data_IF_095698733856
#
_entry.id   IF_095698733856
#
_cell.length_a   1.000
_cell.length_b   1.000
_cell.length_c   1.000
_cell.angle_alpha   90.00
_cell.angle_beta   90.00
_cell.angle_gamma   90.00
#
_symmetry.space_group_name_H-M   'P 1'
#
loop_
_entity.id
_entity.type
_entity.pdbx_description
1 polymer ?
#
# COMPACT_ATOMS: atom_id res chain seq x y z
N UNK A 1 -34.31 -75.22 -34.50
CA UNK A 1 -32.71 -75.66 -33.80
C UNK A 1 -32.21 -74.76 -33.52
N UNK A 2 -31.11 -74.90 -32.33
CA UNK A 2 -29.92 -74.09 -31.69
C UNK A 2 -28.79 -73.88 -32.70
N UNK A 3 -28.03 -73.36 -32.59
CA UNK A 3 -27.95 -71.77 -32.09
C UNK A 3 -26.54 -71.15 -32.36
N UNK A 4 -26.08 -69.89 -32.07
CA UNK A 4 -24.83 -69.33 -31.74
C UNK A 4 -23.87 -68.86 -32.88
N UNK A 5 -23.59 -67.70 -33.24
CA UNK A 5 -22.21 -67.01 -32.81
C UNK A 5 -21.91 -65.87 -32.64
N UNK A 6 -21.21 -66.00 -31.41
CA UNK A 6 -20.75 -64.68 -30.56
C UNK A 6 -19.30 -64.21 -31.46
N UNK A 7 -19.60 -62.82 -31.77
CA UNK A 7 -18.13 -62.43 -32.09
C UNK A 7 -18.11 -60.99 -32.11
N UNK A 8 -17.50 -60.87 -30.84
CA UNK A 8 -16.76 -58.97 -30.59
C UNK A 8 -16.02 -59.18 -31.62
N UNK A 9 -16.97 -56.97 -31.52
CA UNK A 9 -15.37 -55.90 -31.90
C UNK A 9 -16.03 -54.96 -31.49
N UNK A 10 -15.41 -54.74 -29.90
CA UNK A 10 -14.93 -53.39 -29.37
C UNK A 10 -15.11 -51.90 -29.93
N UNK A 11 -16.01 -51.01 -29.58
CA UNK A 11 -16.09 -49.58 -30.24
C UNK A 11 -14.44 -49.07 -30.10
N UNK A 12 -14.03 -48.74 -30.81
CA UNK A 12 -12.31 -47.76 -30.53
C UNK A 12 -12.55 -46.18 -31.88
N UNK A 13 -13.26 -45.56 -31.17
CA UNK A 13 -13.31 -44.22 -31.74
C UNK A 13 -11.85 -43.81 -31.08
N UNK A 14 -10.97 -43.26 -32.79
CA UNK A 14 -9.43 -42.90 -32.38
C UNK A 14 -9.78 -41.57 -32.32
N UNK A 15 -10.30 -41.05 -31.19
CA UNK A 15 -10.25 -39.70 -31.19
C UNK A 15 -8.65 -38.95 -31.60
N UNK A 16 -8.26 -38.51 -32.88
CA UNK A 16 -6.74 -37.80 -32.98
C UNK A 16 -7.00 -36.62 -32.20
N UNK A 17 -6.09 -36.66 -30.92
CA UNK A 17 -6.36 -35.40 -30.11
C UNK A 17 -4.93 -34.93 -31.24
N UNK A 18 -4.77 -34.31 -32.49
CA UNK A 18 -3.76 -33.06 -32.22
C UNK A 18 -2.88 -32.72 -31.21
N UNK A 19 -2.59 -33.22 -30.79
CA UNK A 19 -1.29 -32.00 -29.64
C UNK A 19 -0.53 -31.08 -30.98
N UNK A 20 -0.82 -29.79 -30.82
CA UNK A 20 -0.01 -29.18 -31.37
C UNK A 20 0.93 -29.00 -29.74
N UNK A 21 2.17 -28.82 -30.06
CA UNK A 21 3.32 -29.06 -29.55
C UNK A 21 3.59 -27.71 -29.70
N UNK A 22 3.20 -27.06 -28.64
CA UNK A 22 4.18 -25.36 -29.26
C UNK A 22 5.12 -25.43 -27.85
N UNK A 23 6.22 -25.33 -27.93
CA UNK A 23 7.39 -25.68 -26.59
C UNK A 23 6.94 -23.71 -26.23
N UNK A 24 7.30 -23.85 -25.00
CA UNK A 24 7.82 -22.58 -23.81
C UNK A 24 7.05 -21.67 -23.80
N UNK A 25 5.46 -21.87 -23.17
CA UNK A 25 5.33 -20.78 -22.05
C UNK A 25 4.11 -21.62 -21.25
N UNK A 26 4.00 -21.96 -19.90
CA UNK A 26 3.27 -22.34 -19.43
C UNK A 26 1.50 -21.49 -19.04
N UNK A 27 0.62 -21.93 -19.44
CA UNK A 27 -0.29 -20.91 -19.73
C UNK A 27 -1.04 -20.92 -18.52
N UNK A 28 -0.97 -20.73 -17.46
CA UNK A 28 -1.24 -19.88 -16.13
C UNK A 28 -0.33 -20.00 -15.19
N UNK A 29 0.53 -18.66 -14.75
CA UNK A 29 1.43 -18.49 -13.51
C UNK A 29 0.31 -18.42 -12.66
N UNK A 30 0.64 -19.32 -11.77
CA UNK A 30 -0.15 -19.69 -10.34
C UNK A 30 -0.45 -18.30 -9.71
N UNK A 31 -1.79 -18.07 -8.62
CA UNK A 31 -1.50 -16.73 -7.99
C UNK A 31 -1.02 -16.94 -7.15
N UNK A 32 -0.64 -15.93 -6.58
CA UNK A 32 0.57 -15.83 -5.98
C UNK A 32 0.16 -16.17 -4.22
N UNK A 33 0.69 -15.91 -3.11
CA UNK A 33 0.72 -16.60 -1.60
C UNK A 33 1.14 -15.58 -0.92
N UNK A 34 1.01 -15.99 0.56
CA UNK A 34 1.91 -14.58 1.30
C UNK A 34 0.34 -14.28 2.35
N UNK A 35 0.72 -13.40 3.42
CA UNK A 35 0.17 -12.54 4.11
C UNK A 35 0.67 -10.92 3.45
N UNK A 36 -0.16 -10.15 3.55
CA UNK A 36 -0.49 -8.54 3.81
C UNK A 36 0.95 -8.12 4.04
N UNK A 37 1.12 -7.19 3.52
CA UNK A 37 2.98 -6.57 4.17
C UNK A 37 3.64 -7.55 5.14
N UNK A 38 3.24 -9.21 4.34
CA UNK A 38 4.85 -10.25 3.97
C UNK A 38 5.99 -10.07 3.41
N UNK A 39 7.22 -10.12 3.79
CA UNK A 39 8.18 -9.93 2.52
C UNK A 39 9.06 -11.44 2.99
N UNK A 40 8.89 -12.84 2.00
CA UNK A 40 9.91 -13.33 2.11
C UNK A 40 11.63 -13.03 1.82
N UNK A 41 12.01 -13.52 2.99
CA UNK A 41 14.05 -12.62 2.72
C UNK A 41 14.61 -14.56 1.97
N UNK A 42 14.78 -14.26 1.02
CA UNK A 42 16.46 -15.38 0.25
C UNK A 42 17.54 -15.05 0.80
N UNK A 43 17.89 -15.52 1.39
CA UNK A 43 19.21 -15.11 2.02
C UNK A 43 20.48 -16.57 2.94
N UNK A 44 20.82 -16.46 2.51
CA UNK A 44 22.54 -17.63 3.46
C UNK A 44 22.64 -17.55 4.39
N UNK A 45 23.01 -18.05 5.82
CA UNK A 45 23.23 -17.88 7.34
C UNK A 45 24.50 -16.49 7.13
N UNK A 46 25.50 -16.62 6.13
CA UNK A 46 26.36 -15.37 6.37
C UNK A 46 25.78 -14.44 6.18
N UNK A 47 25.12 -14.12 5.36
CA UNK A 47 24.16 -12.75 4.66
C UNK A 47 23.58 -12.17 5.83
N UNK A 48 22.37 -13.48 6.89
CA UNK A 48 21.19 -12.68 7.80
C UNK A 48 21.89 -12.90 8.75
N UNK A 49 22.74 -13.76 9.62
CA UNK A 49 23.08 -13.69 10.47
C UNK A 49 24.73 -12.82 10.52
N UNK A 50 25.05 -11.87 9.91
CA UNK A 50 25.77 -10.75 9.59
C UNK A 50 25.60 -10.09 10.56
N UNK A 51 26.81 -9.22 11.58
CA UNK A 51 26.65 -8.47 12.56
C UNK A 51 25.99 -7.20 12.17
N UNK A 52 25.87 -6.78 11.25
CA UNK A 52 25.36 -5.47 10.83
C UNK A 52 23.54 -6.04 10.90
N UNK A 53 23.62 -7.24 10.22
CA UNK A 53 21.81 -7.76 9.72
C UNK A 53 21.22 -6.69 9.20
N UNK A 54 21.68 -5.58 8.17
CA UNK A 54 21.05 -4.84 7.43
C UNK A 54 19.41 -4.78 6.80
N UNK A 55 19.26 -5.49 6.35
CA UNK A 55 18.39 -6.22 5.55
C UNK A 55 17.06 -6.70 6.56
N UNK A 56 17.33 -7.32 7.51
CA UNK A 56 16.48 -7.64 8.82
C UNK A 56 15.65 -5.49 9.72
N UNK A 57 16.88 -5.59 9.79
CA UNK A 57 16.81 -4.04 10.00
C UNK A 57 15.83 -2.85 9.46
N UNK A 58 16.17 -3.27 8.23
CA UNK A 58 15.63 -1.96 7.43
C UNK A 58 14.06 -2.93 7.05
N UNK A 59 13.78 -3.94 6.81
CA UNK A 59 12.67 -4.95 7.02
C UNK A 59 11.75 -4.74 8.11
N UNK A 60 12.32 -4.41 9.50
CA UNK A 60 11.57 -4.53 10.50
C UNK A 60 11.32 -2.78 11.51
N UNK A 61 11.75 -1.82 10.49
CA UNK A 61 11.53 -0.32 10.78
C UNK A 61 9.95 -0.27 11.33
N UNK A 62 10.02 0.37 12.22
CA UNK A 62 8.56 1.01 12.32
C UNK A 62 7.79 1.48 11.60
N UNK A 63 6.44 1.71 11.02
CA UNK A 63 5.36 2.37 10.34
C UNK A 63 5.55 4.04 10.79
N UNK A 64 5.83 5.18 10.28
CA UNK A 64 5.60 5.99 10.64
C UNK A 64 4.24 6.99 11.12
N UNK A 65 3.97 7.49 11.83
CA UNK A 65 3.10 8.18 12.60
C UNK A 65 1.63 6.82 13.04
N UNK A 66 2.45 6.47 14.16
CA UNK A 66 1.78 5.02 14.67
C UNK A 66 1.87 5.60 16.07
N UNK A 67 0.40 5.22 16.62
CA UNK A 67 1.06 6.04 18.38
C UNK A 67 1.60 5.07 19.22
N UNK A 68 1.78 3.60 18.67
CA UNK A 68 2.77 2.10 18.90
C UNK A 68 4.04 1.77 17.98
N UNK A 69 4.95 1.50 18.30
CA UNK A 69 5.75 1.12 17.26
C UNK A 69 5.40 -0.38 16.64
N UNK A 70 5.02 -0.16 15.48
CA UNK A 70 4.50 -1.64 14.55
C UNK A 70 5.58 -1.55 13.07
N UNK A 71 6.04 -2.88 13.08
CA UNK A 71 7.22 -2.81 12.51
C UNK A 71 6.71 -2.61 10.90
N UNK A 72 7.47 -1.88 9.49
CA UNK A 72 6.99 -2.68 8.38
C UNK A 72 6.29 -3.62 7.34
N UNK A 73 7.53 -4.51 8.20
CA UNK A 73 6.89 -6.33 7.44
C UNK A 73 6.93 -7.02 8.24
N UNK A 74 5.91 -7.83 7.61
CA UNK A 74 6.72 -9.40 8.67
C UNK A 74 7.10 -9.89 7.86
N UNK A 75 8.21 -10.65 8.45
CA UNK A 75 9.65 -10.86 7.70
C UNK A 75 9.67 -12.58 8.05
N UNK A 76 9.44 -13.23 6.77
CA UNK A 76 9.84 -14.80 6.83
C UNK A 76 11.21 -15.01 6.06
N UNK A 77 11.62 -16.12 6.28
CA UNK A 77 13.04 -16.39 5.53
C UNK A 77 13.08 -17.66 5.08
N UNK A 78 13.87 -18.23 3.93
CA UNK A 78 14.85 -19.08 3.51
C UNK A 78 16.06 -18.94 2.94
N UNK A 79 16.82 -20.21 3.43
CA UNK A 79 18.22 -20.28 2.69
C UNK A 79 17.69 -20.26 1.04
N UNK A 80 18.83 -19.87 0.34
CA UNK A 80 18.59 -19.94 -1.49
C UNK A 80 18.51 -21.66 -1.42
N UNK A 81 19.11 -22.66 -1.29
CA UNK A 81 18.62 -24.03 -1.58
C UNK A 81 17.21 -24.56 -1.25
N UNK A 82 16.50 -23.48 -0.26
CA UNK A 82 14.97 -23.93 -0.21
C UNK A 82 14.00 -22.79 -0.16
N UNK A 83 14.82 -22.23 -1.60
CA UNK A 83 13.92 -21.28 -2.46
C UNK A 83 13.20 -22.21 -3.96
N UNK A 84 12.37 -23.17 -3.18
CA UNK A 84 11.69 -23.76 -3.97
C UNK A 84 10.44 -23.44 -4.59
N UNK A 85 9.49 -24.32 -5.20
CA UNK A 85 8.43 -23.87 -5.70
C UNK A 85 7.11 -23.85 -5.16
N UNK A 86 7.47 -24.04 -3.79
CA UNK A 86 5.84 -23.75 -2.67
C UNK A 86 6.84 -21.96 -2.29
N UNK A 87 7.70 -21.71 -2.05
CA UNK A 87 8.19 -20.65 -1.38
C UNK A 87 8.36 -19.23 -2.76
N UNK A 88 8.62 -19.85 -3.67
CA UNK A 88 8.65 -18.88 -5.37
C UNK A 88 6.78 -18.29 -5.05
N UNK A 89 6.01 -18.92 -4.28
CA UNK A 89 4.42 -18.68 -4.34
C UNK A 89 4.51 -17.37 -3.72
N UNK A 90 5.16 -17.04 -2.87
CA UNK A 90 5.02 -15.81 -2.40
C UNK A 90 5.32 -14.25 -3.37
N UNK A 91 4.25 -13.21 -2.39
CA UNK A 91 4.21 -12.19 -3.44
C UNK A 91 4.72 -11.03 -3.24
N UNK A 92 5.80 -11.41 -2.27
CA UNK A 92 6.82 -10.32 -1.85
C UNK A 92 7.82 -10.90 -1.70
N UNK A 93 9.06 -11.17 -2.82
CA UNK A 93 10.21 -11.94 -2.26
C UNK A 93 11.38 -10.59 -2.61
N UNK A 94 12.04 -11.01 -1.30
CA UNK A 94 13.73 -10.08 -1.37
C UNK A 94 14.56 -11.37 -1.56
N UNK A 95 15.77 -11.18 -2.49
CA UNK A 95 16.84 -11.74 -2.88
C UNK A 95 18.28 -11.57 -2.72
N UNK A 96 18.85 -11.50 -1.31
CA UNK A 96 20.20 -11.18 -1.66
C UNK A 96 21.25 -12.27 -2.55
N UNK A 97 21.77 -11.83 -3.61
CA UNK A 97 22.70 -12.45 -4.22
C UNK A 97 24.09 -11.94 -4.09
N UNK A 98 24.62 -12.04 -3.06
CA UNK A 98 26.44 -11.66 -2.75
C UNK A 98 27.06 -12.98 -3.55
N UNK A 99 27.88 -12.41 -4.98
CA UNK A 99 29.18 -12.97 -4.94
C UNK A 99 30.23 -12.03 -5.80
N UNK A 100 31.08 -12.60 -5.72
CA UNK A 100 32.57 -11.87 -5.99
C UNK A 100 32.50 -11.37 -7.81
N UNK A 101 31.51 -12.23 -8.53
CA UNK A 101 31.42 -11.49 -9.90
C UNK A 101 31.05 -10.62 -9.73
N UNK A 102 30.51 -9.92 -8.73
CA UNK A 102 29.94 -8.68 -8.97
C UNK A 102 30.86 -7.34 -9.53
N UNK A 103 30.41 -6.31 -9.40
CA UNK A 103 31.96 -5.21 -8.93
C UNK A 103 30.66 -3.89 -8.69
N UNK A 104 29.46 -3.83 -8.51
CA UNK A 104 28.71 -2.99 -7.66
C UNK A 104 27.66 -3.77 -6.95
N UNK A 105 27.01 -2.90 -5.88
CA UNK A 105 25.76 -3.53 -5.29
C UNK A 105 24.61 -2.74 -6.19
N UNK A 106 23.33 -3.60 -6.27
CA UNK A 106 22.10 -2.92 -7.06
C UNK A 106 21.09 -3.44 -6.67
N UNK A 107 19.88 -2.69 -6.72
CA UNK A 107 18.78 -3.45 -6.78
C UNK A 107 18.07 -3.67 -8.16
N UNK A 108 17.63 -4.75 -8.55
CA UNK A 108 16.84 -5.44 -9.56
C UNK A 108 15.34 -5.68 -9.53
N UNK A 109 14.40 -5.55 -9.89
CA UNK A 109 13.10 -6.17 -9.36
C UNK A 109 12.68 -7.02 -11.19
N UNK A 110 11.38 -8.01 -10.90
CA UNK A 110 10.92 -8.60 -11.42
C UNK A 110 9.62 -8.92 -10.89
N UNK A 111 8.84 -8.87 -12.44
CA UNK A 111 7.36 -9.05 -11.69
C UNK A 111 6.92 -10.77 -12.15
N UNK A 112 5.98 -11.06 -11.25
CA UNK A 112 5.29 -12.60 -11.78
C UNK A 112 5.84 -13.24 -12.56
N UNK A 113 7.27 -13.12 -11.91
CA UNK A 113 8.20 -14.46 -12.54
C UNK A 113 7.63 -15.76 -12.47
N UNK A 114 7.15 -16.16 -10.85
CA UNK A 114 6.66 -17.51 -10.39
C UNK A 114 5.32 -17.69 -10.26
N UNK A 115 4.56 -16.52 -9.62
CA UNK A 115 3.23 -15.90 -9.49
C UNK A 115 3.05 -15.22 -9.77
N UNK A 116 1.36 -14.88 -9.56
CA UNK A 116 0.73 -12.98 -9.68
C UNK A 116 -0.81 -12.87 -8.61
N UNK A 117 -0.26 -11.74 -8.49
CA UNK A 117 0.81 -10.64 -8.58
C UNK A 117 1.78 -10.85 -7.62
N UNK A 118 3.15 -10.62 -8.49
CA UNK A 118 4.36 -11.17 -7.19
C UNK A 118 5.76 -9.79 -7.72
N UNK A 119 5.98 -9.19 -6.89
CA UNK A 119 6.89 -8.64 -6.56
C UNK A 119 8.27 -9.13 -5.93
N UNK A 120 9.38 -9.40 -6.75
CA UNK A 120 10.60 -9.83 -6.26
C UNK A 120 12.08 -8.59 -6.72
N UNK A 121 12.60 -7.93 -5.60
CA UNK A 121 13.68 -7.51 -5.75
C UNK A 121 14.57 -8.25 -5.34
N UNK A 122 15.95 -8.15 -6.19
CA UNK A 122 17.29 -9.05 -6.19
C UNK A 122 18.27 -7.51 -5.74
N UNK A 123 19.11 -8.42 -4.55
CA UNK A 123 20.02 -7.22 -4.36
C UNK A 123 21.38 -8.12 -4.90
N UNK A 124 22.37 -7.38 -5.64
CA UNK A 124 23.49 -8.23 -6.58
C UNK A 124 24.40 -7.49 -5.75
N UNK A 125 25.49 -7.63 -5.06
CA UNK A 125 26.38 -7.45 -4.09
C UNK A 125 27.89 -8.05 -4.68
N UNK A 126 28.87 -7.40 -4.74
CA UNK A 126 30.10 -8.54 -5.03
C UNK A 126 30.86 -8.90 -3.39
N UNK A 127 30.11 -8.64 -2.42
CA UNK A 127 30.54 -8.66 -0.72
C UNK A 127 29.54 -8.12 0.23
N UNK A 128 29.90 -9.26 1.63
CA UNK A 128 28.54 -8.37 2.61
C UNK A 128 29.08 -7.30 3.22
N UNK A 129 29.96 -6.55 2.92
CA UNK A 129 30.32 -5.21 3.57
C UNK A 129 29.71 -4.60 2.57
N UNK A 130 29.50 -4.37 1.16
CA UNK A 130 29.07 -3.57 0.08
C UNK A 130 27.19 -3.81 0.12
N UNK A 131 27.03 -5.17 0.50
CA UNK A 131 25.59 -5.58 0.91
C UNK A 131 25.38 -4.63 2.10
N UNK A 132 26.24 -4.54 3.28
CA UNK A 132 25.26 -3.81 4.25
C UNK A 132 25.12 -2.57 4.26
N UNK A 133 26.13 -1.81 3.85
CA UNK A 133 26.13 -0.35 3.43
C UNK A 133 25.39 0.16 2.53
N UNK A 134 25.21 -0.97 1.33
CA UNK A 134 24.26 -0.27 0.56
C UNK A 134 22.69 -0.31 0.88
N UNK A 135 22.03 -1.27 1.50
CA UNK A 135 20.67 -2.17 1.98
C UNK A 135 20.87 -1.07 3.17
N UNK A 136 21.66 -0.86 4.25
CA UNK A 136 21.70 0.30 5.26
C UNK A 136 21.48 1.72 4.61
N UNK A 137 21.68 2.34 3.74
CA UNK A 137 22.16 3.64 2.93
C UNK A 137 20.63 3.88 2.24
N UNK A 138 20.01 2.96 1.89
CA UNK A 138 18.94 2.83 0.57
C UNK A 138 17.72 2.05 1.41
N UNK A 139 17.50 1.98 2.71
CA UNK A 139 16.79 1.58 3.30
C UNK A 139 14.79 1.72 2.76
N UNK A 140 14.80 3.02 2.89
CA UNK A 140 13.43 3.38 2.35
C UNK A 140 13.26 3.16 1.02
N UNK A 141 14.19 3.07 0.07
CA UNK A 141 13.59 2.29 -0.95
C UNK A 141 12.65 1.03 -1.76
N UNK A 142 13.62 -0.15 -0.44
CA UNK A 142 13.19 -0.69 -0.12
C UNK A 142 11.73 -1.26 0.42
N UNK A 143 11.55 -0.31 1.32
CA UNK A 143 10.45 -0.24 1.89
C UNK A 143 8.99 0.53 1.40
N UNK A 144 9.75 1.27 0.81
CA UNK A 144 8.62 2.20 -0.23
C UNK A 144 7.89 1.12 -1.51
N UNK A 145 9.30 0.19 -2.12
CA UNK A 145 8.83 -0.54 -3.15
C UNK A 145 8.09 -1.60 -2.99
N UNK A 146 7.76 -2.16 -1.25
CA UNK A 146 6.83 -3.78 -0.87
C UNK A 146 5.66 -2.73 -0.36
N UNK A 147 5.88 -1.66 0.03
CA UNK A 147 4.73 -1.10 0.32
C UNK A 147 3.86 -0.57 -0.85
N UNK A 148 4.40 0.35 -2.03
CA UNK A 148 3.60 0.46 -3.04
C UNK A 148 3.11 -0.81 -3.56
N UNK A 149 3.74 -1.86 -3.33
CA UNK A 149 3.45 -2.83 -4.39
C UNK A 149 1.72 -3.45 -3.69
N UNK A 150 2.40 -3.43 -2.20
CA UNK A 150 0.72 -4.11 -1.73
C UNK A 150 0.14 -3.04 -1.46
N UNK A 151 0.07 -1.53 -1.90
CA UNK A 151 -0.87 -0.36 -1.80
C UNK A 151 -1.33 -0.75 -3.61
N UNK A 152 -0.78 -1.28 -4.50
CA UNK A 152 -1.41 -1.52 -5.89
C UNK A 152 -2.73 -2.35 -5.51
N UNK A 153 -1.95 -3.59 -5.09
CA UNK A 153 -3.27 -4.26 -4.71
C UNK A 153 -4.32 -4.06 -4.22
N UNK A 154 -4.35 -3.11 -3.23
CA UNK A 154 -5.76 -2.43 -1.98
C UNK A 154 -6.04 -1.35 -3.37
N UNK A 155 -5.22 -0.83 -3.89
CA UNK A 155 -6.25 0.13 -5.44
C UNK A 155 -6.73 -0.57 -6.26
N UNK A 156 -6.00 -1.66 -6.60
CA UNK A 156 -7.31 -2.68 -7.73
C UNK A 156 -8.12 -3.38 -7.17
N UNK A 157 -8.18 -3.59 -5.57
CA UNK A 157 -9.35 -4.17 -4.76
C UNK A 157 -10.36 -3.12 -4.66
N UNK A 158 -9.79 -1.63 -4.68
CA UNK A 158 -11.14 -0.62 -4.76
C UNK A 158 -11.76 -0.22 -5.83
N UNK A 159 -10.61 -0.86 -7.38
CA UNK A 159 -11.24 0.13 -8.52
C UNK A 159 -12.60 -1.69 -9.22
N UNK A 160 -12.56 -2.38 -8.20
CA UNK A 160 -12.99 -3.50 -8.50
C UNK A 160 -14.19 -3.56 -7.19
N UNK A 161 -14.24 -2.86 -6.13
CA UNK A 161 -14.83 -3.05 -5.25
C UNK A 161 -15.04 -2.08 -4.26
N UNK A 162 -15.67 -0.85 -4.48
CA UNK A 162 -15.71 0.37 -3.32
C UNK A 162 -16.86 1.00 -3.21
N UNK A 163 -17.21 1.80 -2.07
CA UNK A 163 -18.54 2.04 -1.54
C UNK A 163 -19.15 3.10 -2.66
N UNK A 164 -19.97 2.67 -3.93
CA UNK A 164 -20.23 3.73 -5.10
C UNK A 164 -21.18 4.69 -4.55
N UNK A 165 -22.37 4.98 -3.62
CA UNK A 165 -23.09 6.12 -2.86
C UNK A 165 -21.74 6.67 -2.05
N UNK A 166 -20.66 6.51 -1.27
CA UNK A 166 -20.42 7.08 -0.47
C UNK A 166 -18.99 8.20 -2.21
N UNK A 167 -18.60 7.56 -2.75
CA UNK A 167 -18.02 7.78 -3.81
C UNK A 167 -18.66 8.46 -4.57
N UNK A 168 -19.79 8.72 -4.85
CA UNK A 168 -21.21 9.69 -5.60
C UNK A 168 -21.44 10.55 -5.07
N UNK A 169 -21.12 10.70 -3.75
CA UNK A 169 -21.52 12.02 -2.91
C UNK A 169 -20.32 12.75 -2.85
N UNK A 170 -18.53 12.21 -2.88
CA UNK A 170 -17.70 12.90 -2.93
C UNK A 170 -17.65 13.96 -4.20
N UNK A 171 -18.18 12.84 -5.55
CA UNK A 171 -18.10 13.56 -6.89
C UNK A 171 -19.16 15.01 -6.81
N UNK A 172 -20.28 14.47 -5.74
CA UNK A 172 -21.28 15.27 -5.94
C UNK A 172 -20.97 16.88 -5.20
N UNK A 173 -20.58 16.79 -4.32
CA UNK A 173 -19.65 17.64 -3.34
C UNK A 173 -18.66 18.35 -4.02
N UNK A 174 -18.06 17.78 -4.37
CA UNK A 174 -15.93 18.38 -4.11
C UNK A 174 -15.22 18.38 -6.01
N UNK A 175 -16.47 17.56 -6.78
CA UNK A 175 -15.98 17.30 -8.09
C UNK A 175 -14.99 16.56 -8.57
N UNK A 176 -14.61 15.80 -7.59
CA UNK A 176 -13.43 15.01 -7.30
C UNK A 176 -14.11 13.21 -7.42
N UNK A 177 -13.50 12.95 -8.19
CA UNK A 177 -13.59 10.96 -8.09
C UNK A 177 -12.61 10.71 -7.10
N UNK A 178 -13.15 9.30 -6.33
CA UNK A 178 -12.32 8.56 -5.79
C UNK A 178 -13.13 7.66 -4.95
N UNK A 179 -11.95 6.08 -4.87
CA UNK A 179 -12.83 4.74 -4.60
C UNK A 179 -12.99 4.98 -3.11
N UNK A 180 -13.77 5.03 -2.66
CA UNK A 180 -14.23 4.51 -1.25
C UNK A 180 -13.97 3.32 -0.60
N UNK A 181 -13.47 2.64 0.75
CA UNK A 181 -13.79 2.12 1.11
C UNK A 181 -14.89 1.15 1.68
N UNK A 182 -15.02 -0.35 1.02
CA UNK A 182 -16.82 -0.59 1.10
C UNK A 182 -17.39 -0.64 2.26
N UNK A 183 -15.76 -0.71 3.65
CA UNK A 183 -16.16 -0.72 5.26
C UNK A 183 -16.78 0.86 5.73
N UNK A 184 -16.68 1.86 4.93
CA UNK A 184 -17.31 3.23 5.50
C UNK A 184 -18.59 3.11 4.67
N UNK A 185 -19.58 3.35 6.04
CA UNK A 185 -21.08 2.73 5.95
C UNK A 185 -21.71 4.02 6.57
N UNK A 186 -21.63 4.48 7.48
CA UNK A 186 -21.57 5.91 7.36
C UNK A 186 -21.51 6.96 7.14
N UNK A 187 -21.73 8.22 7.06
CA UNK A 187 -21.62 9.48 6.52
C UNK A 187 -22.26 11.15 7.48
N UNK A 188 -21.42 11.92 7.75
CA UNK A 188 -22.00 13.51 7.90
C UNK A 188 -21.44 14.34 7.25
N UNK A 189 -22.40 14.92 6.29
CA UNK A 189 -21.65 16.30 5.25
C UNK A 189 -21.37 17.62 6.52
N UNK A 190 -20.63 18.21 6.17
CA UNK A 190 -20.63 19.63 6.60
C UNK A 190 -20.20 20.71 5.65
N UNK A 191 -19.74 21.92 5.81
CA UNK A 191 -19.50 23.25 5.03
C UNK A 191 -18.43 22.61 4.69
N UNK A 192 -17.94 22.16 3.03
CA UNK A 192 -16.55 21.73 2.25
C UNK A 192 -16.03 21.10 2.91
N UNK A 193 -16.79 20.10 3.48
CA UNK A 193 -16.54 18.92 4.40
C UNK A 193 -17.20 17.94 4.34
N UNK A 194 -16.87 16.27 4.23
CA UNK A 194 -17.56 15.13 4.35
C UNK A 194 -16.78 14.34 5.34
N UNK A 195 -17.39 13.65 6.20
CA UNK A 195 -16.57 12.35 6.80
C UNK A 195 -17.51 11.18 6.36
N UNK A 196 -16.69 9.96 6.89
CA UNK A 196 -17.38 8.72 6.24
C UNK A 196 -16.80 7.94 7.06
N UNK A 197 -17.54 7.06 8.03
CA UNK A 197 -16.97 6.01 9.03
C UNK A 197 -17.37 4.44 9.09
N UNK A 198 -16.63 3.58 9.32
CA UNK A 198 -17.50 2.64 9.67
C UNK A 198 -18.76 2.44 10.41
N UNK A 199 -19.04 0.95 10.66
CA UNK A 199 -20.51 1.20 11.55
C UNK A 199 -19.41 0.99 13.06
N UNK A 200 -18.59 0.42 13.51
CA UNK A 200 -17.24 0.65 14.54
C UNK A 200 -16.99 1.85 15.03
N UNK A 201 -17.37 2.77 13.97
CA UNK A 201 -15.77 3.68 13.84
C UNK A 201 -14.62 3.60 14.13
N UNK A 202 -14.14 2.59 13.82
CA UNK A 202 -13.03 2.32 13.88
C UNK A 202 -11.72 3.41 12.61
N UNK A 203 -12.61 2.83 11.82
CA UNK A 203 -12.19 3.39 10.14
C UNK A 203 -12.87 5.05 9.98
N UNK A 204 -12.07 5.58 9.66
CA UNK A 204 -12.46 7.12 9.38
C UNK A 204 -11.87 7.79 8.14
N UNK A 205 -12.57 8.57 7.52
CA UNK A 205 -12.16 9.43 6.17
C UNK A 205 -12.97 10.41 6.50
N UNK A 206 -12.21 11.11 5.64
CA UNK A 206 -12.66 12.52 5.46
C UNK A 206 -11.97 13.21 4.27
N UNK A 207 -12.83 14.19 3.92
CA UNK A 207 -12.15 14.92 1.99
C UNK A 207 -12.83 16.28 2.56
N UNK A 208 -12.10 17.11 2.80
CA UNK A 208 -12.41 18.38 2.82
C UNK A 208 -11.90 19.51 2.05
N UNK A 209 -12.42 20.86 2.15
CA UNK A 209 -11.34 21.64 1.06
C UNK A 209 -11.40 23.29 1.80
N UNK A 210 -10.26 23.83 1.07
CA UNK A 210 -10.42 25.29 1.27
C UNK A 210 -9.98 26.16 0.61
N UNK A 211 -10.06 27.11 0.41
CA UNK A 211 -9.09 28.80 -0.83
C UNK A 211 -7.08 27.90 -1.06
N UNK A 212 -7.13 28.12 -1.97
CA UNK A 212 -5.43 28.51 -2.13
C UNK A 212 -5.01 29.38 -1.96
N UNK A 213 -4.36 29.69 -1.42
CA UNK A 213 -4.14 30.96 -0.78
C UNK A 213 -2.58 31.48 -1.77
N UNK A 214 -1.44 30.48 -1.15
CA UNK A 214 0.05 30.85 -2.07
C UNK A 214 0.52 29.54 -2.08
N UNK A 215 1.79 29.08 -1.62
CA UNK A 215 2.74 28.36 -1.87
C UNK A 215 2.96 27.66 -0.08
N UNK A 216 3.16 29.00 0.60
CA UNK A 216 3.10 28.18 2.05
C UNK A 216 1.97 27.54 3.00
N UNK A 217 1.10 27.38 1.81
CA UNK A 217 0.19 26.45 2.00
C UNK A 217 0.52 24.68 2.40
N UNK A 218 1.75 24.78 1.75
CA UNK A 218 2.27 23.67 1.77
C UNK A 218 3.74 23.56 3.04
N UNK A 219 2.99 23.72 4.29
CA UNK A 219 4.28 23.57 4.87
C UNK A 219 3.23 23.03 6.50
N UNK A 220 4.04 22.33 7.69
CA UNK A 220 3.24 21.85 8.63
C UNK A 220 2.56 22.51 9.38
N UNK A 221 3.38 23.37 10.11
CA UNK A 221 2.54 24.72 10.89
C UNK A 221 1.36 25.21 10.08
N UNK A 222 1.07 25.43 8.88
CA UNK A 222 -0.32 25.97 8.30
C UNK A 222 -1.08 24.30 7.91
N UNK A 223 -1.10 23.31 7.79
CA UNK A 223 -1.64 22.35 7.37
C UNK A 223 -2.11 22.17 9.12
N UNK A 224 -1.24 21.96 9.93
CA UNK A 224 -2.06 21.79 10.95
C UNK A 224 -3.03 22.66 11.51
N UNK A 225 -2.71 24.14 11.53
CA UNK A 225 -3.77 25.00 11.85
C UNK A 225 -5.14 25.01 11.00
N UNK A 226 -4.98 24.59 9.60
CA UNK A 226 -6.27 24.08 9.04
C UNK A 226 -6.82 23.10 9.06
N UNK A 227 -6.04 22.05 9.34
CA UNK A 227 -6.91 20.65 9.77
C UNK A 227 -7.68 20.73 11.05
N UNK A 228 -6.92 21.23 12.25
CA UNK A 228 -7.26 21.27 13.42
C UNK A 228 -8.81 22.89 13.01
N UNK A 229 -8.75 23.46 12.61
CA UNK A 229 -9.78 24.69 12.30
C UNK A 229 -11.13 24.37 11.32
N UNK A 230 -10.52 22.81 10.54
CA UNK A 230 -12.04 22.33 9.88
C UNK A 230 -12.33 20.91 10.57
N UNK A 231 -11.69 20.01 11.58
CA UNK A 231 -11.74 19.04 12.71
C UNK A 231 -12.90 19.78 13.69
N UNK A 232 -12.06 20.97 14.28
CA UNK A 232 -13.18 21.41 15.36
C UNK A 232 -14.23 21.41 15.03
N UNK A 233 -14.56 21.89 13.72
CA UNK A 233 -15.80 22.74 13.18
C UNK A 233 -16.79 21.32 13.04
N UNK A 234 -16.22 20.44 12.51
CA UNK A 234 -16.87 19.15 12.10
C UNK A 234 -17.04 17.79 12.67
N UNK A 235 -15.90 17.89 13.80
CA UNK A 235 -15.90 16.46 14.89
C UNK A 235 -15.77 17.18 15.94
N UNK A 236 -16.80 17.64 16.86
CA UNK A 236 -17.17 17.81 17.96
C UNK A 236 -17.18 16.75 18.74
N UNK A 237 -16.72 16.43 20.02
CA UNK A 237 -16.80 15.74 21.18
C UNK A 237 -17.85 14.86 21.58
N UNK A 238 -18.59 14.59 22.80
CA UNK A 238 -19.90 13.90 23.18
C UNK A 238 -20.31 15.35 24.05
N UNK A 239 -19.22 16.27 24.39
CA UNK A 239 -20.07 17.33 25.55
C UNK A 239 -19.05 18.61 24.88
N UNK A 240 -19.72 19.86 25.40
CA UNK A 240 -19.02 21.34 24.74
C UNK A 240 -17.65 21.41 25.43
N UNK A 241 -16.77 22.15 24.05
CA UNK A 241 -15.69 21.60 24.56
C UNK A 241 -14.73 20.93 24.27
N UNK A 242 -15.41 19.55 23.85
CA UNK A 242 -14.56 18.18 22.88
C UNK A 242 -14.84 18.55 21.51
N UNK A 243 -13.66 18.49 20.78
CA UNK A 243 -13.44 18.59 19.22
C UNK A 243 -12.22 18.02 19.00
N UNK A 244 -11.90 17.07 17.83
CA UNK A 244 -10.69 16.75 17.27
C UNK A 244 -9.95 17.69 16.69
N UNK A 245 -8.48 17.45 17.66
CA UNK A 245 -7.35 18.57 16.95
C UNK A 245 -5.99 17.22 16.80
N UNK A 246 -5.13 18.12 16.13
CA UNK A 246 -3.45 17.52 16.27
C UNK A 246 -3.23 17.18 17.44
N UNK A 247 -2.88 16.18 17.87
CA UNK A 247 -1.75 15.71 18.95
C UNK A 247 -0.38 16.36 18.94
N UNK A 248 0.01 16.44 19.79
CA UNK A 248 1.37 16.63 19.95
C UNK A 248 2.46 16.97 18.25
N UNK A 249 2.54 18.17 17.82
CA UNK A 249 3.03 18.82 16.46
C UNK A 249 4.73 18.26 16.20
N UNK A 250 5.35 17.60 17.77
CA UNK A 250 6.34 17.10 17.19
C UNK A 250 6.61 15.76 16.91
N UNK A 251 5.53 14.91 16.37
CA UNK A 251 5.32 13.22 16.42
C UNK A 251 4.74 13.37 15.05
N UNK A 252 4.48 14.52 14.38
CA UNK A 252 3.93 15.09 12.86
C UNK A 252 5.13 14.70 11.63
N UNK A 253 4.93 14.13 11.16
CA UNK A 253 6.04 13.89 9.65
C UNK A 253 4.94 14.50 8.47
N UNK A 254 5.70 14.96 8.06
CA UNK A 254 5.52 15.79 6.33
C UNK A 254 6.01 15.68 5.20
N UNK A 255 5.90 14.99 4.65
CA UNK A 255 7.04 15.35 3.18
C UNK A 255 6.11 15.33 1.82
N UNK A 256 6.35 15.69 0.94
CA UNK A 256 6.34 15.91 -0.69
C UNK A 256 6.06 14.59 -1.61
N UNK A 257 5.27 14.05 -1.57
CA UNK A 257 5.13 13.10 -2.42
C UNK A 257 4.09 13.53 -4.15
N UNK A 258 4.20 12.11 -4.74
CA UNK A 258 3.97 12.58 -6.19
C UNK A 258 2.55 11.69 -6.16
N UNK A 259 1.35 12.07 -6.26
CA UNK A 259 -0.33 11.36 -6.64
C UNK A 259 -0.88 11.48 -8.18
N UNK A 260 -0.63 9.93 -8.38
CA UNK A 260 -1.26 10.79 -10.13
C UNK A 260 -0.43 11.31 -10.86
N UNK A 261 1.18 11.20 -10.53
CA UNK A 261 2.32 12.22 -11.65
C UNK A 261 2.15 13.77 -11.03
N UNK A 262 1.09 14.16 -9.97
CA UNK A 262 1.02 15.21 -9.66
C UNK A 262 1.39 15.79 -8.19
N UNK A 263 2.01 16.59 -7.58
CA UNK A 263 2.65 17.14 -6.26
C UNK A 263 1.54 16.83 -5.18
N UNK A 264 1.60 16.54 -4.48
CA UNK A 264 0.89 15.77 -2.90
C UNK A 264 1.78 16.22 -1.93
N UNK A 265 1.40 16.73 -0.95
CA UNK A 265 1.90 16.85 0.66
C UNK A 265 1.03 15.64 1.29
N UNK A 266 1.63 14.87 1.56
CA UNK A 266 1.95 14.08 2.87
C UNK A 266 1.56 14.31 4.02
N UNK A 267 0.77 14.10 5.24
CA UNK A 267 1.22 14.35 6.28
C UNK A 267 0.53 12.81 7.34
N UNK A 268 1.43 12.71 7.94
CA UNK A 268 1.36 11.90 9.20
C UNK A 268 1.34 11.80 10.74
N UNK A 269 0.65 11.43 11.60
CA UNK A 269 0.77 11.78 12.91
C UNK A 269 -0.74 11.07 13.73
N UNK A 270 -0.21 11.61 15.10
CA UNK A 270 -1.42 11.35 15.79
C UNK A 270 -2.47 12.63 16.14
N UNK A 271 -3.75 11.80 16.13
CA UNK A 271 -5.01 13.19 16.28
C UNK A 271 -5.70 12.69 17.93
N UNK A 272 -5.96 13.77 18.43
CA UNK A 272 -6.80 13.87 19.93
C UNK A 272 -8.18 14.09 19.87
N UNK A 273 -8.61 13.58 20.90
CA UNK A 273 -10.41 14.68 21.35
C UNK A 273 -9.65 15.69 22.45
N UNK A 274 -9.72 16.85 22.08
CA UNK A 274 -9.53 17.76 23.02
C UNK A 274 -10.42 17.75 24.50
N UNK A 275 -9.88 18.14 25.39
CA UNK A 275 -10.94 17.27 26.84
C UNK A 275 -11.37 16.15 26.90
N UNK A 276 -10.42 14.94 26.33
CA UNK A 276 -10.61 13.34 25.99
C UNK A 276 -9.76 12.56 26.04
N UNK A 277 -9.45 11.33 26.35
CA UNK A 277 -8.68 10.31 26.43
C UNK A 277 -8.60 9.86 24.85
N UNK A 278 -9.69 10.04 24.12
CA UNK A 278 -9.53 9.38 22.40
C UNK A 278 -8.95 9.92 21.33
N UNK A 279 -8.12 8.97 20.82
CA UNK A 279 -6.77 9.41 19.56
C UNK A 279 -6.44 7.97 18.99
N UNK A 280 -5.32 8.54 18.12
CA UNK A 280 -5.11 7.80 17.30
C UNK A 280 -4.43 7.81 16.26
N UNK A 281 -3.88 7.39 14.96
CA UNK A 281 -2.80 8.10 14.04
C UNK A 281 -3.70 8.49 13.05
N UNK A 282 -3.32 9.23 12.14
CA UNK A 282 -4.01 9.47 10.54
C UNK A 282 -3.17 9.79 9.83
N UNK A 283 -3.36 9.66 8.40
CA UNK A 283 -2.47 9.82 7.21
C UNK A 283 -3.49 10.82 6.33
N UNK A 284 -2.92 11.85 5.67
CA UNK A 284 -3.64 12.90 5.01
C UNK A 284 -2.94 13.19 3.67
N UNK A 285 -3.56 13.58 2.41
CA UNK A 285 -2.79 14.55 1.40
C UNK A 285 -3.58 15.47 0.95
N UNK A 286 -2.87 16.22 0.90
CA UNK A 286 -3.37 18.10 0.34
C UNK A 286 -2.90 17.92 -0.91
N UNK A 287 -3.44 18.54 -1.89
CA UNK A 287 -3.47 18.29 -3.56
C UNK A 287 -4.42 20.24 -3.75
N UNK A 288 -3.42 20.38 -5.39
CA UNK A 288 -4.12 21.63 -5.34
C UNK A 288 -4.93 20.95 -6.57
N UNK A 289 -6.14 21.79 -6.50
CA UNK A 289 -7.45 21.52 -7.89
C UNK A 289 -7.39 23.01 -8.13
N UNK A 290 -6.53 22.91 -9.33
CA UNK A 290 -6.24 23.95 -9.48
C UNK A 290 -7.57 24.86 -10.39
N UNK A 291 -8.48 24.05 -11.09
CA UNK A 291 -9.75 24.05 -11.88
C UNK A 291 -10.28 25.04 -11.05
N UNK A 292 -10.68 24.79 -9.49
CA UNK A 292 -11.23 25.66 -8.84
C UNK A 292 -10.39 26.60 -7.92
N UNK A 293 -8.99 26.40 -7.93
CA UNK A 293 -8.63 27.35 -7.20
C UNK A 293 -8.64 26.90 -5.85
N UNK A 294 -8.16 26.07 -4.81
CA UNK A 294 -8.65 25.47 -4.09
C UNK A 294 -7.62 24.36 -3.50
N UNK A 295 -7.32 24.09 -2.46
CA UNK A 295 -6.95 22.61 -1.89
C UNK A 295 -7.50 21.75 -1.39
N UNK A 296 -7.66 20.66 -2.07
CA UNK A 296 -8.67 19.53 -1.48
C UNK A 296 -7.43 18.38 -0.48
N UNK A 297 -8.28 18.28 0.27
CA UNK A 297 -7.35 17.01 1.53
C UNK A 297 -8.29 15.78 1.92
N UNK A 298 -7.50 14.76 1.44
CA UNK A 298 -8.11 13.56 2.23
C UNK A 298 -7.38 13.08 2.97
N UNK A 299 -8.29 12.58 4.31
CA UNK A 299 -7.22 12.12 5.24
C UNK A 299 -8.09 10.61 6.15
N UNK A 300 -7.71 9.90 6.32
CA UNK A 300 -7.73 8.56 6.90
C UNK A 300 -7.26 8.83 8.20
N UNK A 301 -8.15 8.80 9.37
CA UNK A 301 -8.43 8.54 10.80
C UNK A 301 -8.63 6.96 11.45
N UNK A 302 -7.93 6.68 12.09
CA UNK A 302 -8.16 5.53 12.91
C UNK A 302 -8.85 5.84 14.43
N UNK A 303 -9.66 4.96 15.09
CA UNK A 303 -10.10 5.17 16.55
C UNK A 303 -10.08 3.93 16.82
N UNK A 304 -8.80 3.00 17.51
CA UNK A 304 -8.93 1.23 17.27
C UNK A 304 -8.40 1.55 18.98
N UNK A 305 -9.05 1.89 20.05
CA UNK A 305 -7.99 1.80 21.69
C UNK A 305 -7.63 0.33 21.79
N UNK A 306 -5.96 0.09 22.12
CA UNK A 306 -5.84 -1.19 22.69
C UNK A 306 -5.24 -1.88 21.36
N UNK A 307 -5.87 -1.44 20.47
CA UNK A 307 -5.49 -2.83 19.12
C UNK A 307 -4.29 -1.82 18.01
N UNK A 308 -3.76 -2.44 17.65
CA UNK A 308 -2.41 -2.61 16.02
C UNK A 308 -3.33 -1.81 15.29
N UNK A 309 -2.29 -0.89 14.42
CA UNK A 309 -3.56 0.19 13.66
C UNK A 309 -2.83 0.24 12.43
N UNK A 310 -1.18 -0.53 12.30
CA UNK A 310 -0.95 -0.34 10.96
C UNK A 310 -1.80 -0.66 9.73
N UNK A 311 -2.30 -1.86 9.74
CA UNK A 311 -3.09 -2.23 8.58
C UNK A 311 -4.44 -1.79 8.10
N UNK A 312 -4.98 -0.83 9.50
CA UNK A 312 -6.00 -0.11 9.24
C UNK A 312 -5.66 1.16 8.29
N UNK A 313 -4.53 2.09 8.78
CA UNK A 313 -4.13 3.28 8.11
C UNK A 313 -3.54 2.61 7.14
N UNK A 314 -2.58 1.81 6.67
CA UNK A 314 -2.39 1.40 5.43
C UNK A 314 -3.42 0.95 4.19
N UNK A 315 -4.80 0.36 4.96
CA UNK A 315 -5.76 0.51 4.01
C UNK A 315 -6.68 1.92 3.40
N UNK A 316 -6.40 2.82 4.56
CA UNK A 316 -7.13 4.13 4.40
C UNK A 316 -6.09 5.16 3.52
N UNK A 317 -4.56 4.85 3.61
CA UNK A 317 -3.98 5.33 3.07
C UNK A 317 -3.62 5.16 1.16
N UNK A 318 -3.86 3.38 0.96
CA UNK A 318 -3.95 3.50 -0.34
C UNK A 318 -5.72 3.98 -1.18
N UNK A 319 -6.08 3.87 -0.19
CA UNK A 319 -7.82 4.83 -0.66
C UNK A 319 -7.43 6.60 -0.99
N UNK A 320 -6.34 6.94 -0.27
CA UNK A 320 -5.87 8.64 -0.33
C UNK A 320 -5.27 8.99 -2.11
N UNK A 321 -4.62 7.64 -2.14
CA UNK A 321 -3.73 7.65 -3.63
C UNK A 321 -5.19 7.71 -5.13
N UNK A 322 -5.98 7.25 -4.24
CA UNK A 322 -7.26 6.86 -5.60
C UNK A 322 -8.00 8.51 -5.84
N UNK A 323 -7.64 9.28 -5.43
CA UNK A 323 -8.65 10.35 -5.04
C UNK A 323 -7.89 11.31 -6.89
N UNK A 324 -9.03 11.56 -7.24
CA UNK A 324 -8.48 12.14 -8.78
C UNK A 324 -9.89 13.92 -8.93
N UNK A 325 -8.51 14.65 -8.92
CA UNK A 325 -9.06 15.81 -9.37
C UNK A 325 -9.16 16.32 -10.35
N UNK A 326 -10.43 17.19 -10.93
CA UNK A 326 -10.93 17.71 -12.30
C UNK A 326 -10.30 18.02 -13.13
N UNK A 327 -8.88 18.10 -12.82
CA UNK A 327 -7.49 18.33 -13.84
C UNK A 327 -7.14 17.26 -14.01
N UNK A 328 -7.48 16.38 -13.64
CA UNK A 328 -6.17 14.85 -13.99
C UNK A 328 -6.77 14.31 -14.51
N UNK A 329 -6.03 12.98 -15.63
CA UNK A 329 -6.09 11.91 -16.62
C UNK A 329 -6.29 10.82 -15.62
N UNK A 330 -6.58 9.77 -16.17
CA UNK A 330 -6.36 8.43 -15.33
C UNK A 330 -4.86 8.03 -16.03
N UNK A 331 -4.63 7.76 -13.93
CA UNK A 331 -2.86 7.24 -14.21
C UNK A 331 -3.15 5.76 -13.77
N UNK A 332 -1.87 5.11 -14.21
CA UNK A 332 -1.48 3.86 -14.27
C UNK A 332 -1.28 3.63 -12.24
N UNK A 333 -0.42 1.85 -12.45
CA UNK A 333 -0.03 1.55 -11.11
C UNK A 333 0.67 2.58 -10.72
N UNK A 334 0.48 2.76 -9.14
CA UNK A 334 1.50 3.87 -8.23
C UNK A 334 2.81 3.26 -8.79
N UNK A 335 3.89 3.80 -8.73
CA UNK A 335 5.21 4.07 -9.37
C UNK A 335 6.00 2.63 -8.26
N UNK A 336 6.04 1.24 -8.54
CA UNK A 336 7.10 1.16 -7.39
C UNK A 336 8.42 1.39 -7.41
N UNK A 337 8.47 1.89 -9.04
CA UNK A 337 10.50 2.55 -8.96
C UNK A 337 10.02 3.57 -9.50
N UNK A 338 11.26 4.21 -9.01
CA UNK A 338 12.37 5.73 -9.57
C UNK A 338 13.44 5.49 -9.88
N UNK A 339 14.36 4.52 -8.76
CA UNK A 339 15.61 4.29 -8.79
C UNK A 339 16.13 2.43 -8.95
N UNK A 340 15.28 2.00 -9.56
CA UNK A 340 15.29 0.62 -9.46
C UNK A 340 15.32 0.45 -11.05
N UNK A 341 15.72 -0.70 -11.28
CA UNK A 341 15.51 -0.91 -12.77
C UNK A 341 14.76 -2.27 -13.12
N UNK A 342 13.72 -2.55 -13.70
CA UNK A 342 13.15 -3.94 -14.19
C UNK A 342 13.95 -4.59 -14.84
N UNK A 343 14.19 -5.90 -14.88
CA UNK A 343 14.42 -6.93 -15.78
C UNK A 343 13.98 -7.81 -16.42
#
# INVERSE_FOLDING_TARGET
MKPLAFYSSLISVIFVFASCHKEGKSIVTPVSSGRPYEVLVVADDQCWNSPDSALFHVLDTDVPGLPQPERSFRISRVRPESFNRSTRLFRNIIIADIQDIYTQTKFKYTRDAYASPQMIMTIQSPSQEEFAEYVSRHGQVIIDFFTRAEMNREVKLLKKKHNEVLSAKVQSLFDCDIWMPVELASYKVGQQFLWASSNLNDLNFVIYTYPYASKETFTKAYFIEKRDSVMKANLPGAKEGMYMVTADSMFVDARNIAVQGDYAYEVRGLWEMENDAMGGPFVSHARVDRTNGRIVVVEGFVYNPGKLKRDQIRKLNAALYTLKLPQEKEVGELPVDSQISEE
#
